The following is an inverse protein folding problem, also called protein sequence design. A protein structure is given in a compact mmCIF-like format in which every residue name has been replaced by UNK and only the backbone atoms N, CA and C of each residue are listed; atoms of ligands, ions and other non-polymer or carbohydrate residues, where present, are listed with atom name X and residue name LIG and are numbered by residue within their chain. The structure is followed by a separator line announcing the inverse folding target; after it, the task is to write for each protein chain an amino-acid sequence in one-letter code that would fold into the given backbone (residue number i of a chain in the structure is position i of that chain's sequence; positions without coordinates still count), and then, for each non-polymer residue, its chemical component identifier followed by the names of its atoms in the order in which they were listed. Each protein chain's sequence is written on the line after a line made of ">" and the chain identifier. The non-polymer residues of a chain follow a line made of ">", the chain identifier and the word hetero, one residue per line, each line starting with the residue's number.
data_IF_995035473037
#
_entry.id   IF_995035473037
#
_cell.length_a   1.000
_cell.length_b   1.000
_cell.length_c   1.000
_cell.angle_alpha   90.00
_cell.angle_beta   90.00
_cell.angle_gamma   90.00
#
_symmetry.space_group_name_H-M   'P 1'
#
loop_
_entity.id
_entity.type
_entity.pdbx_description
1 polymer ?
#
# COMPACT_ATOMS: atom_id res chain seq x y z
N UNK A 1 5.06 -11.53 -18.97
CA UNK A 1 5.29 -12.04 -20.14
C UNK A 1 3.90 -11.98 -20.39
N UNK A 2 3.33 -13.28 -20.17
CA UNK A 2 1.87 -13.18 -20.38
C UNK A 2 0.37 -12.23 -20.18
N UNK A 3 0.86 -11.13 -19.29
CA UNK A 3 0.09 -10.26 -19.05
C UNK A 3 0.42 -8.92 -19.97
N UNK A 4 1.86 -8.65 -19.72
CA UNK A 4 2.42 -6.92 -20.33
C UNK A 4 2.72 -6.77 -21.77
N UNK A 5 2.79 -7.98 -22.19
CA UNK A 5 2.91 -8.25 -23.81
C UNK A 5 1.44 -7.92 -24.42
N UNK A 6 0.52 -8.65 -23.99
CA UNK A 6 -0.97 -8.99 -24.45
C UNK A 6 -1.44 -7.12 -24.65
N UNK A 7 -1.26 -6.52 -23.33
CA UNK A 7 -1.64 -5.04 -23.50
C UNK A 7 -0.87 -4.12 -24.40
N UNK A 8 0.31 -4.73 -24.34
CA UNK A 8 1.26 -3.28 -25.98
C UNK A 8 0.44 -4.36 -26.63
N UNK A 9 0.27 -5.14 -27.02
CA UNK A 9 -0.29 -5.58 -28.62
C UNK A 9 -1.35 -5.18 -28.73
N UNK A 10 -2.34 -5.11 -27.87
CA UNK A 10 -3.34 -4.64 -27.83
C UNK A 10 -3.24 -3.09 -27.72
N UNK A 11 -2.97 -2.37 -27.09
CA UNK A 11 -2.80 -1.26 -27.45
C UNK A 11 -2.34 -0.86 -28.89
N UNK A 12 -1.55 -1.30 -29.42
CA UNK A 12 -0.75 -1.59 -30.67
C UNK A 12 -2.06 -1.68 -31.73
N UNK A 13 -3.20 -2.71 -31.62
CA UNK A 13 -3.65 -3.27 -32.23
C UNK A 13 -5.13 -2.47 -32.01
N UNK A 14 -5.70 -1.58 -31.48
CA UNK A 14 -6.54 -0.67 -31.16
C UNK A 14 -6.42 0.62 -32.51
N UNK A 15 -4.81 0.74 -33.26
CA UNK A 15 -4.74 1.18 -34.31
C UNK A 15 -5.17 2.66 -34.19
N UNK A 16 -5.49 3.29 -33.15
CA UNK A 16 -5.37 5.05 -33.25
C UNK A 16 -4.35 5.90 -32.89
N UNK A 17 -4.30 7.25 -32.65
CA UNK A 17 -2.74 7.81 -32.32
C UNK A 17 -2.77 7.61 -30.87
N UNK A 18 -3.78 7.14 -30.00
CA UNK A 18 -3.84 7.47 -28.48
C UNK A 18 -2.73 5.79 -28.29
N UNK A 19 -3.60 4.76 -28.74
CA UNK A 19 -2.56 3.13 -28.81
C UNK A 19 -1.68 3.41 -29.52
N UNK A 20 -1.10 3.82 -30.03
CA UNK A 20 0.82 3.90 -30.54
C UNK A 20 0.89 4.50 -29.26
N UNK A 21 0.85 6.05 -29.21
CA UNK A 21 1.39 6.73 -27.74
C UNK A 21 1.40 5.69 -26.45
N UNK A 22 0.13 4.91 -26.48
CA UNK A 22 0.31 4.08 -25.05
C UNK A 22 1.48 2.58 -25.56
N UNK A 23 1.44 2.47 -26.57
CA UNK A 23 2.06 1.40 -26.59
C UNK A 23 4.05 2.14 -26.81
N UNK A 24 4.42 3.23 -27.34
CA UNK A 24 5.20 3.64 -27.14
C UNK A 24 5.93 4.03 -25.46
N UNK A 25 4.82 4.44 -24.96
CA UNK A 25 4.84 4.99 -23.55
C UNK A 25 5.22 3.73 -22.43
N UNK A 26 4.73 2.73 -22.78
CA UNK A 26 4.50 1.01 -22.19
C UNK A 26 5.90 0.25 -22.60
N UNK A 27 6.45 0.72 -24.01
CA UNK A 27 7.52 0.17 -24.21
C UNK A 27 9.04 1.05 -23.59
N UNK A 28 8.55 1.69 -22.78
CA UNK A 28 9.77 2.97 -22.54
C UNK A 28 9.67 2.53 -20.52
N UNK A 29 8.48 2.45 -20.51
CA UNK A 29 7.98 1.71 -19.38
C UNK A 29 8.86 0.07 -19.17
N UNK A 30 8.74 -0.96 -19.66
CA UNK A 30 9.24 -2.02 -19.91
C UNK A 30 10.79 -1.95 -20.00
N UNK A 31 11.38 -1.05 -20.75
CA UNK A 31 13.02 -0.96 -20.38
C UNK A 31 13.33 -0.23 -18.97
N UNK A 32 12.90 0.64 -18.52
CA UNK A 32 13.06 1.14 -17.15
C UNK A 32 12.69 0.59 -16.08
N UNK A 33 11.54 -0.78 -16.22
CA UNK A 33 11.47 -1.52 -15.42
C UNK A 33 12.65 -2.56 -15.34
N UNK A 34 13.46 -3.05 -16.41
CA UNK A 34 13.98 -4.20 -16.45
C UNK A 34 15.37 -3.70 -16.11
N UNK A 35 15.74 -2.22 -16.58
CA UNK A 35 16.81 -1.48 -16.03
C UNK A 35 16.86 -1.08 -14.45
N UNK A 36 15.94 -0.96 -13.84
CA UNK A 36 15.77 -0.90 -12.10
C UNK A 36 15.79 -2.39 -11.60
N UNK A 37 15.18 -2.85 -12.56
CA UNK A 37 15.24 -4.20 -11.47
C UNK A 37 16.46 -5.27 -11.32
N UNK A 38 17.38 -4.85 -12.27
CA UNK A 38 18.52 -5.39 -12.51
C UNK A 38 19.53 -4.88 -12.09
N UNK A 39 19.39 -3.19 -12.01
CA UNK A 39 20.16 -2.46 -11.15
C UNK A 39 20.31 -2.93 -9.91
N UNK A 40 19.39 -3.45 -9.44
CA UNK A 40 19.02 -3.73 -7.69
C UNK A 40 19.60 -5.34 -7.70
N UNK A 41 19.59 -6.37 -8.88
CA UNK A 41 20.24 -7.38 -8.98
C UNK A 41 21.45 -7.07 -8.50
N UNK A 42 22.24 -6.45 -10.14
CA UNK A 42 23.62 -6.15 -9.88
C UNK A 42 24.33 -5.85 -8.87
N UNK A 43 23.60 -4.79 -7.93
CA UNK A 43 24.15 -4.23 -7.06
C UNK A 43 24.40 -4.47 -5.75
N UNK A 44 23.04 -6.01 -5.64
CA UNK A 44 23.47 -6.51 -4.37
C UNK A 44 23.75 -7.89 -4.69
N UNK A 45 24.08 -8.21 -5.64
CA UNK A 45 24.30 -9.61 -5.96
C UNK A 45 25.88 -9.87 -6.19
N UNK A 46 26.11 -8.73 -7.10
CA UNK A 46 26.82 -9.06 -8.25
C UNK A 46 27.90 -7.75 -7.46
N UNK A 47 28.20 -6.97 -7.15
CA UNK A 47 28.95 -6.03 -6.69
C UNK A 47 29.80 -5.84 -5.61
N UNK A 48 30.75 -5.67 -5.17
CA UNK A 48 31.58 -5.33 -4.10
C UNK A 48 31.05 -5.01 -2.45
N UNK A 49 30.78 -5.69 -1.71
CA UNK A 49 30.10 -4.93 -0.70
C UNK A 49 30.41 -3.72 -0.08
N UNK A 50 29.66 -2.87 -0.12
CA UNK A 50 30.05 -1.09 0.21
C UNK A 50 30.07 -1.20 2.03
N UNK A 51 29.68 -2.26 2.49
CA UNK A 51 29.19 -2.31 4.12
C UNK A 51 29.87 -3.73 4.87
N UNK A 52 29.84 -3.58 6.13
CA UNK A 52 31.01 -4.77 7.03
C UNK A 52 29.14 -5.93 6.60
N UNK A 53 29.41 -6.74 5.80
CA UNK A 53 28.95 -8.13 5.90
C UNK A 53 28.87 -9.43 7.22
N UNK A 54 30.07 -8.73 7.42
CA UNK A 54 30.33 -9.90 9.18
C UNK A 54 29.13 -10.16 10.06
N UNK A 55 27.98 -9.63 9.80
CA UNK A 55 26.79 -9.76 10.57
C UNK A 55 25.20 -10.21 9.76
N UNK A 56 25.98 -10.34 8.68
CA UNK A 56 24.83 -11.07 6.98
C UNK A 56 24.66 -12.79 7.42
N UNK A 57 23.80 -12.73 7.86
CA UNK A 57 23.11 -13.94 7.91
C UNK A 57 22.20 -14.93 7.20
N UNK A 58 21.77 -16.21 6.66
CA UNK A 58 20.52 -16.52 6.07
C UNK A 58 19.03 -16.13 6.95
N UNK A 59 18.20 -16.04 6.41
CA UNK A 59 16.80 -15.47 7.24
C UNK A 59 16.62 -17.60 7.82
N UNK A 60 15.73 -17.35 8.87
CA UNK A 60 15.59 -18.63 9.40
C UNK A 60 14.45 -19.30 8.50
N UNK A 61 13.70 -20.22 8.52
CA UNK A 61 13.19 -21.05 7.77
C UNK A 61 11.40 -20.92 7.23
N UNK A 62 11.27 -20.62 8.71
CA UNK A 62 9.88 -19.81 8.84
C UNK A 62 9.63 -18.27 7.54
N UNK A 63 10.69 -17.76 7.81
CA UNK A 63 10.85 -16.75 6.34
C UNK A 63 10.90 -16.80 5.11
N UNK A 64 12.30 -17.98 4.92
CA UNK A 64 12.62 -18.75 3.86
C UNK A 64 11.21 -19.47 2.95
N UNK A 65 10.48 -20.25 3.58
CA UNK A 65 9.17 -20.97 3.03
C UNK A 65 8.21 -20.11 2.69
N UNK A 66 7.90 -19.45 3.33
CA UNK A 66 6.75 -18.46 1.93
C UNK A 66 7.34 -17.31 0.97
N UNK A 67 8.76 -17.29 1.05
CA UNK A 67 9.51 -16.81 -0.40
C UNK A 67 9.48 -17.95 -1.07
N UNK A 68 10.00 -18.90 -0.76
CA UNK A 68 9.87 -20.09 -1.79
C UNK A 68 8.71 -20.66 -2.58
N UNK A 69 7.61 -20.37 -1.63
CA UNK A 69 5.89 -20.99 -2.07
C UNK A 69 5.55 -19.59 -3.07
N UNK A 70 5.68 -18.18 -2.87
CA UNK A 70 5.99 -17.28 -3.55
C UNK A 70 6.43 -17.11 -4.89
N UNK A 71 7.70 -17.38 -4.58
CA UNK A 71 8.39 -17.53 -5.87
C UNK A 71 7.86 -18.60 -7.02
N UNK A 72 7.67 -19.72 -6.49
CA UNK A 72 7.50 -20.49 -7.49
C UNK A 72 6.10 -20.57 -7.71
N UNK A 73 4.99 -19.35 -6.91
CA UNK A 73 4.02 -18.98 -7.88
C UNK A 73 4.24 -17.71 -8.66
N UNK A 74 4.88 -17.00 -8.84
CA UNK A 74 5.55 -15.71 -9.27
C UNK A 74 5.64 -16.30 -10.66
N UNK A 75 6.29 -17.73 -10.99
CA UNK A 75 6.93 -18.43 -11.80
C UNK A 75 5.69 -18.50 -12.88
N UNK A 76 4.55 -19.38 -11.66
CA UNK A 76 3.85 -20.48 -12.29
C UNK A 76 2.41 -20.05 -12.68
N UNK A 77 1.89 -18.71 -12.07
CA UNK A 77 0.71 -17.95 -12.04
C UNK A 77 0.44 -17.07 -13.34
N UNK A 78 1.55 -16.79 -13.59
CA UNK A 78 1.04 -15.89 -15.95
C UNK A 78 0.75 -17.63 -16.43
N UNK A 79 1.21 -18.95 -16.27
CA UNK A 79 0.70 -19.59 -17.31
C UNK A 79 -0.59 -20.14 -16.91
N UNK A 80 -0.75 -20.05 -15.74
CA UNK A 80 -2.40 -20.71 -14.98
C UNK A 80 -2.99 -19.63 -15.52
N UNK A 81 -3.08 -18.31 -15.03
CA UNK A 81 -3.71 -17.02 -15.10
C UNK A 81 -3.97 -16.55 -17.08
N UNK A 82 -2.79 -17.62 -17.64
CA UNK A 82 -3.47 -17.15 -18.61
C UNK A 82 -4.60 -17.16 -19.94
N UNK A 83 -5.21 -18.22 -19.13
CA UNK A 83 -6.61 -18.24 -19.48
C UNK A 83 -8.02 -17.14 -18.97
N UNK A 84 -7.33 -16.55 -18.66
CA UNK A 84 -8.25 -15.60 -17.59
C UNK A 84 -7.87 -14.21 -18.39
N UNK A 85 -6.71 -13.83 -19.50
CA UNK A 85 -6.36 -12.80 -20.04
C UNK A 85 -6.31 -12.89 -21.51
N UNK A 86 -6.88 -14.31 -21.91
CA UNK A 86 -6.79 -14.82 -23.43
C UNK A 86 -8.77 -14.45 -23.12
N UNK A 87 -9.04 -14.51 -24.86
CA UNK A 87 -9.89 -14.19 -25.78
C UNK A 87 -11.54 -15.60 -25.06
N UNK A 88 -10.72 -16.19 -24.57
CA UNK A 88 -11.92 -17.37 -24.01
C UNK A 88 -13.00 -16.96 -23.24
N UNK A 89 -14.42 -16.32 -23.39
CA UNK A 89 -15.14 -16.16 -22.61
C UNK A 89 -15.63 -16.74 -21.44
N UNK A 90 -15.08 -18.31 -21.09
CA UNK A 90 -15.53 -18.87 -20.61
C UNK A 90 -15.16 -19.06 -19.23
N UNK A 91 -13.92 -18.54 -18.72
CA UNK A 91 -13.48 -18.59 -17.57
C UNK A 91 -14.15 -17.14 -16.68
N UNK A 92 -15.05 -16.17 -17.86
CA UNK A 92 -15.72 -14.97 -17.01
C UNK A 92 -17.02 -14.89 -16.95
N UNK A 93 -17.64 -16.14 -17.33
CA UNK A 93 -19.29 -16.76 -17.36
C UNK A 93 -19.92 -15.45 -17.99
N UNK A 94 -19.68 -14.94 -18.93
CA UNK A 94 -20.22 -14.03 -19.07
C UNK A 94 -20.09 -12.33 -18.31
N UNK A 95 -19.44 -12.41 -17.18
CA UNK A 95 -19.23 -10.85 -16.77
C UNK A 95 -18.68 -9.88 -17.01
N UNK A 96 -18.08 -10.08 -18.00
CA UNK A 96 -17.04 -9.05 -18.87
C UNK A 96 -17.45 -8.66 -20.15
N UNK A 97 -18.36 -7.59 -20.28
CA UNK A 97 -19.10 -7.29 -21.43
C UNK A 97 -18.55 -6.88 -22.42
N UNK A 98 -17.75 -7.71 -23.41
CA UNK A 98 -17.50 -6.82 -24.67
C UNK A 98 -18.27 -6.48 -25.40
N UNK A 99 -17.73 -5.45 -26.04
CA UNK A 99 -18.55 -4.75 -27.07
C UNK A 99 -18.12 -4.98 -28.57
N UNK A 100 -18.90 -5.19 -29.42
CA UNK A 100 -18.83 -5.38 -30.84
C UNK A 100 -17.59 -4.90 -31.36
N UNK A 101 -17.45 -3.68 -31.01
CA UNK A 101 -16.55 -2.63 -31.34
C UNK A 101 -15.08 -2.64 -30.77
N UNK A 102 -15.07 -3.46 -29.51
CA UNK A 102 -13.82 -3.44 -29.13
C UNK A 102 -13.06 -4.94 -29.63
N UNK A 103 -12.52 -4.84 -30.62
CA UNK A 103 -11.83 -6.08 -31.16
C UNK A 103 -10.38 -5.84 -30.64
N UNK A 104 -9.54 -5.10 -30.17
CA UNK A 104 -8.53 -4.60 -30.18
C UNK A 104 -7.16 -5.80 -29.16
N UNK A 105 -8.37 -6.68 -28.20
CA UNK A 105 -7.96 -7.82 -28.13
C UNK A 105 -7.42 -9.00 -29.15
N UNK A 106 -8.70 -9.20 -29.57
CA UNK A 106 -9.18 -10.32 -30.53
C UNK A 106 -7.74 -9.85 -31.65
N UNK A 107 -7.32 -8.79 -32.01
CA UNK A 107 -6.30 -8.25 -33.19
C UNK A 107 -5.14 -8.63 -32.37
N UNK A 108 -4.92 -8.09 -31.64
CA UNK A 108 -3.93 -8.02 -30.49
C UNK A 108 -2.97 -9.43 -31.12
N UNK A 109 -3.42 -10.53 -30.77
CA UNK A 109 -2.79 -11.83 -32.14
C UNK A 109 -2.42 -12.04 -33.17
N UNK A 110 -3.12 -11.16 -33.99
CA UNK A 110 -2.53 -10.72 -35.55
C UNK A 110 -1.49 -9.86 -35.72
N UNK A 111 -1.26 -8.55 -34.48
CA UNK A 111 0.12 -7.52 -34.96
C UNK A 111 1.36 -8.41 -35.39
N UNK A 112 2.05 -7.36 -36.23
CA UNK A 112 3.02 -7.80 -36.54
C UNK A 112 4.71 -8.03 -35.67
N UNK A 113 5.17 -9.56 -36.06
CA UNK A 113 6.54 -9.74 -35.35
C UNK A 113 7.04 -9.10 -34.52
N UNK A 114 7.48 -7.74 -35.05
CA UNK A 114 8.35 -6.87 -34.39
C UNK A 114 7.87 -6.07 -33.34
N UNK A 115 6.06 -5.94 -33.38
CA UNK A 115 5.51 -6.10 -32.37
C UNK A 115 5.62 -6.21 -31.21
N UNK A 116 5.38 -7.87 -31.24
CA UNK A 116 5.73 -8.98 -30.14
C UNK A 116 6.47 -9.04 -29.84
N UNK A 117 7.68 -8.67 -30.27
CA UNK A 117 8.94 -8.76 -29.76
C UNK A 117 9.81 -7.82 -29.41
N UNK A 118 8.78 -6.72 -29.55
CA UNK A 118 9.53 -5.05 -28.97
C UNK A 118 9.48 -5.29 -27.58
N UNK A 119 9.06 -5.70 -26.80
CA UNK A 119 8.89 -5.70 -25.08
C UNK A 119 10.04 -6.70 -24.80
N UNK A 120 10.23 -7.16 -25.35
CA UNK A 120 11.69 -8.74 -25.12
C UNK A 120 12.97 -7.70 -25.45
N UNK A 121 12.83 -7.18 -26.35
CA UNK A 121 13.83 -6.56 -27.35
C UNK A 121 14.28 -4.95 -26.03
N UNK A 122 13.40 -4.51 -25.90
CA UNK A 122 13.09 -3.56 -24.68
C UNK A 122 14.00 -3.70 -23.61
N UNK A 123 13.54 -4.78 -23.07
CA UNK A 123 13.79 -5.59 -21.65
C UNK A 123 15.19 -5.62 -22.09
N UNK A 124 15.63 -6.60 -22.67
CA UNK A 124 17.28 -7.19 -22.87
C UNK A 124 17.99 -5.93 -23.15
N UNK A 125 17.68 -5.03 -23.27
CA UNK A 125 18.39 -3.11 -23.83
C UNK A 125 18.41 -3.00 -22.22
N UNK A 126 17.46 -2.64 -21.69
CA UNK A 126 17.68 -2.48 -20.31
C UNK A 126 18.12 -2.94 -19.46
N UNK A 127 17.89 -4.49 -19.31
CA UNK A 127 19.07 -5.32 -18.75
C UNK A 127 20.74 -5.08 -19.14
N UNK A 128 21.03 -4.82 -20.24
CA UNK A 128 22.17 -4.69 -20.91
C UNK A 128 23.15 -3.70 -20.13
N UNK A 129 22.04 -2.09 -20.83
CA UNK A 129 22.55 -0.84 -20.02
C UNK A 129 22.84 -0.85 -18.50
N UNK A 130 21.49 -1.48 -17.50
CA UNK A 130 21.83 -1.84 -16.36
C UNK A 130 23.41 -2.44 -15.79
N UNK A 131 23.90 -3.89 -16.16
CA UNK A 131 24.91 -4.10 -16.00
C UNK A 131 26.16 -3.35 -16.69
N UNK A 132 25.97 -2.65 -17.87
CA UNK A 132 27.05 -2.05 -18.19
C UNK A 132 27.47 -0.60 -17.24
N UNK A 133 26.35 0.11 -16.77
CA UNK A 133 26.49 1.18 -15.58
C UNK A 133 26.71 0.78 -14.18
N UNK A 134 26.12 -0.26 -13.78
CA UNK A 134 26.68 -0.86 -12.31
C UNK A 134 27.80 -2.62 -12.02
N UNK A 135 28.29 -2.74 -13.06
CA UNK A 135 29.36 -3.77 -13.27
C UNK A 135 30.68 -3.38 -14.33
N UNK A 136 30.46 -2.59 -15.31
CA UNK A 136 31.23 -2.93 -16.08
C UNK A 136 31.91 -1.52 -16.06
N UNK A 137 31.42 -0.18 -15.76
CA UNK A 137 30.82 1.54 -16.03
C UNK A 137 30.57 1.87 -14.48
N UNK A 138 31.13 1.42 -13.03
CA UNK A 138 31.17 1.89 -12.42
C UNK A 138 30.82 3.96 -12.29
N UNK A 139 31.50 4.66 -12.89
CA UNK A 139 31.72 5.89 -12.83
C UNK A 139 30.85 6.64 -13.59
N UNK A 140 29.53 5.48 -14.76
CA UNK A 140 29.26 6.22 -15.30
C UNK A 140 27.76 7.23 -14.35
N UNK A 141 27.52 6.42 -13.73
CA UNK A 141 26.32 6.99 -12.76
C UNK A 141 26.59 8.27 -12.19
N UNK A 142 27.46 8.10 -11.46
CA UNK A 142 28.65 9.62 -10.96
C UNK A 142 28.43 10.77 -12.17
N UNK A 143 29.07 10.39 -13.66
CA UNK A 143 29.34 11.35 -14.83
C UNK A 143 28.14 12.03 -14.85
N UNK A 144 26.81 11.15 -15.09
CA UNK A 144 25.40 11.54 -15.59
C UNK A 144 24.73 12.66 -14.51
N UNK A 145 25.04 12.15 -13.01
CA UNK A 145 24.71 12.90 -11.89
C UNK A 145 24.81 14.29 -11.84
N UNK A 146 26.06 14.59 -12.34
CA UNK A 146 27.02 15.68 -12.96
C UNK A 146 26.37 16.25 -13.86
N UNK A 147 26.10 15.83 -14.92
CA UNK A 147 26.02 16.24 -16.07
C UNK A 147 24.69 16.94 -16.04
N UNK A 148 23.55 16.01 -15.44
CA UNK A 148 22.19 16.57 -15.50
C UNK A 148 21.79 16.70 -14.10
N UNK A 149 22.26 17.62 -12.95
CA UNK A 149 22.10 17.98 -11.76
C UNK A 149 20.48 18.49 -11.26
N UNK A 150 19.42 19.24 -12.10
CA UNK A 150 18.62 19.40 -12.34
C UNK A 150 17.52 17.68 -11.94
N UNK A 151 17.80 17.19 -13.11
CA UNK A 151 16.90 15.54 -13.33
C UNK A 151 17.64 14.85 -12.17
N UNK A 152 18.44 14.65 -11.50
CA UNK A 152 19.04 13.81 -10.28
C UNK A 152 18.33 14.56 -9.47
N UNK A 153 18.24 15.83 -9.31
CA UNK A 153 17.81 16.64 -8.43
C UNK A 153 16.62 16.10 -8.18
N UNK A 154 15.27 16.24 -9.14
CA UNK A 154 14.08 15.55 -9.26
C UNK A 154 13.83 14.21 -8.82
N UNK A 155 14.51 13.52 -9.76
CA UNK A 155 14.72 12.28 -9.38
C UNK A 155 14.73 11.56 -7.64
N UNK A 156 15.99 12.27 -7.58
CA UNK A 156 16.31 12.16 -6.15
C UNK A 156 15.20 12.30 -4.76
N UNK A 157 14.78 13.65 -5.45
CA UNK A 157 13.74 14.24 -4.71
C UNK A 157 12.06 13.14 -4.65
N UNK A 158 12.17 11.88 -5.20
CA UNK A 158 10.95 11.72 -5.55
C UNK A 158 9.73 12.35 -6.39
N UNK A 159 10.27 13.34 -7.41
CA UNK A 159 9.42 14.47 -7.57
C UNK A 159 8.64 14.95 -7.18
N UNK A 160 9.21 14.94 -5.27
CA UNK A 160 8.88 15.68 -4.04
C UNK A 160 7.01 15.74 -4.15
N UNK A 161 6.85 14.37 -4.36
CA UNK A 161 5.44 13.82 -4.01
C UNK A 161 5.11 13.65 -2.85
N UNK A 162 6.30 12.99 -2.18
CA UNK A 162 6.02 12.37 -0.66
C UNK A 162 6.16 13.94 0.29
N UNK A 163 6.41 14.54 -0.07
CA UNK A 163 5.78 16.29 0.41
C UNK A 163 4.77 16.66 0.41
N UNK A 164 4.56 16.90 -0.75
CA UNK A 164 3.64 16.93 -1.62
C UNK A 164 2.19 16.72 -0.66
N UNK A 165 2.18 15.20 -0.55
CA UNK A 165 1.18 14.12 -0.24
C UNK A 165 1.04 14.72 1.14
N UNK A 166 2.42 14.75 1.87
CA UNK A 166 2.29 15.00 3.28
C UNK A 166 1.87 16.78 3.86
N UNK A 167 2.16 17.54 2.85
CA UNK A 167 1.47 19.17 3.45
C UNK A 167 0.20 18.67 3.21
N UNK A 168 -0.75 18.47 1.52
CA UNK A 168 -2.25 18.14 1.29
C UNK A 168 -3.13 17.24 2.34
N UNK A 169 -2.63 15.86 2.60
CA UNK A 169 -3.33 15.03 3.11
C UNK A 169 -2.50 14.92 4.25
N UNK A 170 -1.50 14.46 4.80
CA UNK A 170 -0.94 13.75 6.42
C UNK A 170 -1.12 14.99 7.18
N UNK A 171 -0.22 15.97 7.30
CA UNK A 171 -0.56 17.31 8.39
C UNK A 171 -1.89 17.35 8.40
N UNK A 172 -3.19 18.00 7.54
CA UNK A 172 -4.55 17.76 7.97
C UNK A 172 -5.14 16.65 8.47
N UNK A 173 -5.16 16.01 8.22
CA UNK A 173 -5.59 14.09 8.53
C UNK A 173 -4.99 13.87 10.14
N UNK A 174 -3.90 14.37 10.44
CA UNK A 174 -3.73 14.51 11.51
C UNK A 174 -3.94 15.64 12.31
N UNK A 175 -3.97 16.54 11.96
CA UNK A 175 -4.32 17.38 12.85
C UNK A 175 -6.39 17.37 13.11
N UNK A 176 -6.80 16.62 12.34
CA UNK A 176 -7.90 16.17 12.37
C UNK A 176 -8.26 14.94 13.39
N UNK A 177 -7.44 14.29 12.91
CA UNK A 177 -7.37 13.32 13.99
C UNK A 177 -7.48 13.79 15.23
N UNK A 178 -6.16 14.50 15.78
CA UNK A 178 -5.75 15.50 17.10
C UNK A 178 -7.14 15.45 17.65
N UNK A 179 -8.02 16.35 17.11
CA UNK A 179 -9.07 17.67 16.88
C UNK A 179 -9.84 16.36 17.48
N UNK A 180 -10.31 15.12 16.84
CA UNK A 180 -11.20 14.39 16.82
C UNK A 180 -10.83 13.55 18.15
N UNK A 181 -10.06 13.25 18.52
CA UNK A 181 -9.55 12.56 19.53
C UNK A 181 -9.45 13.60 20.75
N UNK A 182 -9.02 14.75 20.80
CA UNK A 182 -9.08 15.70 21.87
C UNK A 182 -10.45 16.44 22.51
N UNK A 183 -11.51 16.52 21.26
CA UNK A 183 -12.37 16.78 21.73
C UNK A 183 -13.67 15.80 21.92
N UNK A 184 -13.75 14.53 21.11
CA UNK A 184 -14.43 13.83 20.45
C UNK A 184 -14.35 12.94 21.81
N UNK A 185 -12.88 12.15 21.99
CA UNK A 185 -13.02 11.17 22.81
C UNK A 185 -12.78 11.65 24.26
N UNK A 186 -11.46 12.59 24.65
CA UNK A 186 -11.45 12.60 26.02
C UNK A 186 -12.30 13.83 26.55
N UNK A 187 -12.81 14.73 25.93
CA UNK A 187 -13.64 15.76 26.32
C UNK A 187 -15.15 15.28 26.60
N UNK A 188 -15.55 14.40 25.26
CA UNK A 188 -16.94 14.13 25.16
C UNK A 188 -17.38 12.34 26.38
N UNK A 189 -16.52 12.23 25.33
CA UNK A 189 -16.49 10.52 25.87
C UNK A 189 -16.39 10.24 27.02
N UNK A 190 -14.63 10.23 27.07
CA UNK A 190 -14.45 10.26 28.86
C UNK A 190 -14.83 10.60 29.93
N UNK A 191 -14.55 12.61 29.74
CA UNK A 191 -15.50 12.69 30.61
C UNK A 191 -16.68 12.94 30.81
N UNK A 192 -18.09 12.87 29.97
CA UNK A 192 -19.26 13.21 30.60
C UNK A 192 -19.59 11.35 30.63
N UNK A 193 -18.98 10.07 29.84
CA UNK A 193 -19.04 8.83 30.58
C UNK A 193 -18.44 8.75 31.48
N UNK A 194 -17.57 7.90 31.08
CA UNK A 194 -17.20 7.00 32.45
C UNK A 194 -16.74 7.98 33.81
N UNK A 195 -16.02 8.97 32.98
CA UNK A 195 -15.29 9.80 34.25
C UNK A 195 -16.44 10.54 35.13
N UNK A 196 -17.52 10.96 34.19
CA UNK A 196 -18.56 11.92 34.61
C UNK A 196 -19.38 10.99 35.41
N UNK A 197 -19.42 9.77 35.15
CA UNK A 197 -20.25 8.69 35.92
C UNK A 197 -19.59 8.78 37.40
N UNK A 198 -18.36 8.07 37.37
CA UNK A 198 -17.68 7.64 38.25
C UNK A 198 -17.39 8.99 39.77
N UNK A 199 -17.27 10.56 38.67
CA UNK A 199 -17.50 11.17 39.71
C UNK A 199 -18.79 11.68 39.97
N UNK A 200 -20.04 11.95 39.73
CA UNK A 200 -21.31 12.06 39.94
C UNK A 200 -21.33 10.32 40.92
N UNK A 201 -21.08 9.53 40.82
CA UNK A 201 -20.99 8.19 41.99
C UNK A 201 -20.32 9.02 43.29
N UNK A 202 -18.91 9.57 43.36
CA UNK A 202 -18.22 9.69 44.05
C UNK A 202 -19.16 10.81 44.89
N UNK A 203 -19.42 11.59 44.10
CA UNK A 203 -20.10 13.24 45.08
C UNK A 203 -21.06 12.66 45.59
N UNK A 204 -21.96 11.66 44.97
CA UNK A 204 -23.24 11.04 45.68
C UNK A 204 -23.01 10.39 46.56
N UNK A 205 -22.18 9.11 46.89
CA UNK A 205 -21.45 8.74 47.95
C UNK A 205 -21.12 9.65 49.08
N UNK A 206 -20.35 10.45 49.15
CA UNK A 206 -20.16 11.28 49.58
C UNK A 206 -20.68 12.58 50.56
N UNK A 207 -22.05 12.59 49.95
CA UNK A 207 -23.20 13.02 50.60
C UNK A 207 -23.91 12.05 51.08
N UNK A 208 -23.94 11.23 50.89
CA UNK A 208 -24.70 9.63 51.55
C UNK A 208 -23.91 9.65 52.86
N UNK A 209 -22.75 9.84 52.92
CA UNK A 209 -22.31 9.41 53.42
C UNK A 209 -21.84 10.18 55.07
N UNK A 210 -22.63 11.48 54.47
CA UNK A 210 -23.26 12.42 55.71
C UNK A 210 -24.35 12.26 56.62
N UNK A 211 -25.19 11.43 56.24
CA UNK A 211 -26.30 10.64 56.65
C UNK A 211 -25.97 9.80 57.91
N UNK A 212 -24.72 8.88 57.62
CA UNK A 212 -24.49 8.20 58.56
C UNK A 212 -23.84 8.83 60.17
N UNK A 213 -24.75 8.90 60.78
CA UNK A 213 -24.39 9.84 61.88
C UNK A 213 -23.64 9.43 62.35
N UNK A 214 -23.50 7.65 63.02
CA UNK A 214 -22.64 6.61 63.74
C UNK A 214 -23.31 6.27 65.31
N UNK A 215 -24.68 7.33 65.21
CA UNK A 215 -25.03 7.01 66.16
C UNK A 215 -26.31 5.79 66.10
N UNK A 216 -26.68 4.81 67.25
CA UNK A 216 -27.55 3.84 66.57
C UNK A 216 -28.60 4.55 67.16
N UNK A 217 -29.22 5.22 67.65
CA UNK A 217 -30.81 5.72 67.91
C UNK A 217 -30.93 6.62 66.45
N UNK A 218 -29.92 6.71 65.93
CA UNK A 218 -30.42 8.16 64.33
C UNK A 218 -31.04 6.84 63.27
N UNK A 219 -30.69 5.64 63.62
CA UNK A 219 -30.89 4.62 62.68
C UNK A 219 -32.37 3.81 63.07
N UNK A 220 -32.34 3.52 64.83
CA UNK A 220 -33.33 2.89 65.10
C UNK A 220 -34.81 3.70 64.62
N UNK A 221 -34.36 5.52 65.05
CA UNK A 221 -35.73 6.65 64.74
C UNK A 221 -35.91 6.23 63.29
N UNK A 222 -35.02 6.39 62.09
CA UNK A 222 -35.03 6.49 60.93
C UNK A 222 -36.26 5.15 61.20
N UNK A 223 -35.87 4.04 61.06
CA UNK A 223 -36.52 2.16 60.84
C UNK A 223 -37.95 2.71 61.16
N UNK A 224 -38.10 3.22 62.84
CA UNK A 224 -39.50 3.53 63.51
C UNK A 224 -40.39 4.44 62.19
N UNK A 225 -39.77 5.68 62.42
CA UNK A 225 -40.76 6.41 61.08
C UNK A 225 -40.77 5.68 59.58
N UNK A 226 -39.91 4.89 58.69
CA UNK A 226 -39.62 4.42 57.86
C UNK A 226 -41.47 3.09 57.86
N UNK A 227 -41.31 2.42 58.82
CA UNK A 227 -42.56 1.94 59.07
C UNK A 227 -43.92 2.23 59.60
N UNK A 228 -44.09 3.35 60.41
CA UNK A 228 -45.02 4.15 60.37
C UNK A 228 -45.60 4.53 58.75
N UNK A 229 -44.62 4.99 57.85
CA UNK A 229 -45.27 5.93 56.48
C UNK A 229 -45.55 4.39 56.14
N UNK A 230 -45.15 2.70 55.97
CA UNK A 230 -45.31 1.96 55.47
C UNK A 230 -46.99 1.49 55.72
N UNK A 231 -47.23 1.84 57.03
CA UNK A 231 -48.42 1.10 57.57
C UNK A 231 -49.49 2.62 57.45
N UNK A 232 -48.89 3.18 57.40
CA UNK A 232 -49.96 4.76 57.07
C UNK A 232 -50.61 4.58 55.20
N UNK A 233 -49.95 3.24 54.76
CA UNK A 233 -50.19 3.07 53.33
C UNK A 233 -51.19 2.37 53.10
#
# INVERSE_FOLDING_TARGET
>A
FFSKDIILEAAWAHNSGFGYIAFYLGLIAAFLTAFYSWKILFMVFHGKARTDISKAHESPLYILIPLFILSIGAIISGWIGYTMVDTHHDFWLGSILILDNHKALANAHYVPLLVKLSPIIVALIGIYFAWLFYIKKLTLPEIYSEKFPRLYRVSKNKFWFDELYEFAFTKQLKKMGNILWTIGDIRVIDRFGPNGIAYLCSRLANKIKLLQSGYVYHYAFTMFFGLIILFSW
#
